data_IF_252547508197
#
_entry.id   IF_252547508197
#
_cell.length_a   1.000
_cell.length_b   1.000
_cell.length_c   1.000
_cell.angle_alpha   90.00
_cell.angle_beta   90.00
_cell.angle_gamma   90.00
#
_symmetry.space_group_name_H-M   'P 1'
#
loop_
_entity.id
_entity.type
_entity.pdbx_description
1 polymer ?
#
# COMPACT_ATOMS: atom_id res chain seq x y z
N UNK A 1 5.78 -30.90 7.69
CA UNK A 1 6.79 -29.88 7.14
C UNK A 1 5.71 -28.96 6.64
N UNK A 2 5.12 -27.86 6.93
CA UNK A 2 4.01 -26.69 6.07
C UNK A 2 4.79 -26.21 5.02
N UNK A 3 4.53 -26.71 3.79
CA UNK A 3 4.83 -26.43 2.35
C UNK A 3 3.85 -25.07 2.17
N UNK A 4 3.84 -24.05 2.89
CA UNK A 4 2.97 -22.56 2.76
C UNK A 4 4.24 -21.81 3.28
N UNK A 5 4.50 -20.77 1.83
CA UNK A 5 5.12 -19.71 1.85
C UNK A 5 4.53 -18.76 2.78
N UNK A 6 5.83 -18.26 3.36
CA UNK A 6 5.04 -16.97 4.46
C UNK A 6 5.22 -15.71 4.00
N UNK A 7 3.83 -15.10 3.45
CA UNK A 7 3.41 -13.97 2.92
C UNK A 7 3.73 -12.81 2.82
N UNK A 8 4.53 -11.63 3.23
CA UNK A 8 5.01 -10.54 3.76
C UNK A 8 4.27 -9.38 2.84
N UNK A 9 2.74 -9.28 3.09
CA UNK A 9 2.08 -7.93 2.22
C UNK A 9 2.96 -6.69 2.70
N UNK A 10 3.05 -6.54 1.27
CA UNK A 10 3.13 -4.92 1.11
C UNK A 10 2.15 -3.96 0.41
N UNK A 11 1.66 -2.70 1.12
CA UNK A 11 0.53 -1.78 0.55
C UNK A 11 1.03 -0.27 0.24
N UNK A 12 1.16 0.12 -1.36
CA UNK A 12 1.44 1.15 -1.69
C UNK A 12 0.27 1.89 -2.12
N UNK A 13 -0.12 3.17 -1.52
CA UNK A 13 -0.88 4.29 -2.62
C UNK A 13 -0.71 4.63 -3.76
N UNK A 14 -1.50 4.15 -4.57
CA UNK A 14 -0.71 5.13 -6.03
C UNK A 14 -2.04 6.03 -6.20
N UNK A 15 -1.45 7.50 -6.20
CA UNK A 15 -2.22 8.69 -6.41
C UNK A 15 -2.45 9.17 -7.90
N UNK A 16 -3.60 9.49 -8.52
CA UNK A 16 -2.97 10.32 -9.89
C UNK A 16 -3.38 11.79 -9.95
N UNK A 17 -2.88 12.21 -10.26
CA UNK A 17 -2.73 13.70 -10.41
C UNK A 17 -3.79 14.66 -9.85
N UNK A 18 -5.22 13.88 -10.01
CA UNK A 18 -6.49 15.07 -9.50
C UNK A 18 -6.56 14.52 -8.23
N UNK A 19 -5.53 14.33 -6.94
CA UNK A 19 -5.86 14.17 -5.81
C UNK A 19 -4.78 14.57 -5.02
N UNK A 20 -4.71 15.20 -3.93
CA UNK A 20 -3.57 15.32 -2.68
C UNK A 20 -3.12 14.22 -1.95
N UNK A 21 -1.97 13.79 -2.24
CA UNK A 21 -1.15 12.60 -1.79
C UNK A 21 -1.80 11.92 -0.23
N UNK A 22 -1.76 13.26 0.46
CA UNK A 22 -2.62 12.77 2.29
C UNK A 22 -3.41 12.51 2.03
N UNK A 23 -4.25 12.62 1.42
CA UNK A 23 -5.92 12.23 1.08
C UNK A 23 -5.57 10.85 0.41
N UNK A 24 -4.95 10.02 -0.17
CA UNK A 24 -4.56 8.79 -0.24
C UNK A 24 -3.45 8.12 0.52
N UNK A 25 -2.69 8.64 1.62
CA UNK A 25 -2.01 8.21 2.26
C UNK A 25 -3.00 7.70 3.63
N UNK A 26 -3.78 8.85 3.70
CA UNK A 26 -4.80 8.81 4.87
C UNK A 26 -5.64 7.41 4.78
N UNK A 27 -6.34 7.38 3.65
CA UNK A 27 -7.09 6.75 3.14
C UNK A 27 -6.71 4.93 2.84
N UNK A 28 -4.78 4.68 2.77
CA UNK A 28 -4.23 3.81 2.45
C UNK A 28 -4.21 3.22 3.96
N UNK A 29 -4.05 4.13 5.06
CA UNK A 29 -3.92 3.81 6.67
C UNK A 29 -5.15 3.28 7.52
N UNK A 30 -6.27 3.86 6.49
CA UNK A 30 -7.30 3.10 7.47
C UNK A 30 -7.63 1.91 6.80
N UNK A 31 -7.29 1.28 5.42
CA UNK A 31 -7.15 -0.15 4.88
C UNK A 31 -6.26 -0.79 6.02
N UNK A 32 -4.93 -0.52 6.28
CA UNK A 32 -3.67 -0.75 7.41
C UNK A 32 -4.78 -1.50 8.46
N UNK A 33 -5.18 -0.75 9.09
CA UNK A 33 -5.40 0.13 10.61
C UNK A 33 -7.11 -1.58 10.40
N UNK A 34 -7.49 -1.40 9.31
CA UNK A 34 -8.53 -2.45 8.90
C UNK A 34 -8.80 -3.65 8.73
N UNK A 35 -7.16 -4.15 8.05
CA UNK A 35 -6.54 -5.40 7.97
C UNK A 35 -5.81 -6.02 9.38
N UNK A 36 -5.06 -5.06 9.94
CA UNK A 36 -4.74 -5.45 11.38
C UNK A 36 -5.64 -5.92 12.50
N UNK A 37 -6.75 -5.38 12.16
CA UNK A 37 -8.17 -5.27 13.24
C UNK A 37 -8.63 -7.33 12.95
N UNK A 38 -8.35 -7.27 11.28
CA UNK A 38 -9.03 -8.76 11.42
C UNK A 38 -7.74 -9.75 11.52
N UNK A 39 -6.33 -9.03 11.55
CA UNK A 39 -5.18 -10.25 12.19
C UNK A 39 -4.58 -10.08 10.88
N UNK A 40 -4.58 -9.82 9.70
CA UNK A 40 -3.73 -9.40 8.62
C UNK A 40 -2.85 -8.52 8.84
N UNK A 41 -1.36 -8.81 9.01
CA UNK A 41 0.04 -8.04 8.80
C UNK A 41 -0.03 -7.47 7.64
N UNK A 42 0.18 -6.00 7.35
CA UNK A 42 0.68 -5.21 5.87
C UNK A 42 1.68 -4.29 6.13
N UNK A 43 2.24 -4.42 5.85
CA UNK A 43 3.53 -3.14 5.39
C UNK A 43 3.07 -2.50 4.86
N UNK A 44 2.71 -0.78 5.00
CA UNK A 44 2.61 0.17 4.44
C UNK A 44 3.80 1.30 4.13
N UNK A 45 3.71 1.09 2.79
CA UNK A 45 4.81 1.73 2.27
C UNK A 45 4.58 3.16 2.45
N UNK A 46 5.43 4.14 2.63
CA UNK A 46 5.52 5.47 3.25
C UNK A 46 5.46 6.51 1.90
N UNK A 47 6.24 6.05 0.86
CA UNK A 47 6.17 6.62 -0.30
C UNK A 47 4.86 6.42 -1.38
N UNK A 48 4.08 7.11 -1.42
CA UNK A 48 2.86 7.79 -2.13
C UNK A 48 3.47 7.69 -3.89
N UNK A 49 2.80 6.97 -4.53
CA UNK A 49 3.17 6.76 -6.19
C UNK A 49 2.72 7.44 -6.86
N UNK A 50 3.20 8.85 -7.52
CA UNK A 50 2.74 8.98 -8.62
C UNK A 50 3.50 9.30 -9.76
N UNK A 51 4.61 9.05 -9.79
CA UNK A 51 5.84 8.95 -10.66
C UNK A 51 6.30 7.97 -10.98
N UNK A 52 7.07 7.62 -11.74
CA UNK A 52 8.20 6.06 -12.01
C UNK A 52 9.12 6.44 -10.66
N UNK A 53 9.71 7.28 -10.24
CA UNK A 53 10.75 7.63 -9.62
C UNK A 53 9.88 7.55 -8.04
N UNK A 54 8.92 7.81 -8.02
CA UNK A 54 7.76 7.44 -6.45
C UNK A 54 7.88 5.69 -6.66
N UNK A 55 7.86 5.17 -7.85
CA UNK A 55 7.76 4.12 -7.93
C UNK A 55 9.37 3.07 -7.61
N UNK A 56 9.59 3.25 -8.27
CA UNK A 56 11.11 2.97 -7.90
C UNK A 56 11.87 3.13 -6.42
N UNK A 57 10.88 4.61 -5.69
CA UNK A 57 11.50 4.25 -3.99
C UNK A 57 10.85 3.12 -3.32
N UNK A 58 9.33 3.37 -3.21
CA UNK A 58 8.47 2.59 -2.82
C UNK A 58 8.41 0.68 -3.27
N UNK A 59 9.74 0.83 -4.17
CA UNK A 59 10.21 -0.89 -4.81
C UNK A 59 11.36 -0.85 -3.90
N UNK A 60 11.86 0.15 -3.80
CA UNK A 60 13.17 -0.47 -2.55
C UNK A 60 12.70 -0.57 -1.35
N UNK A 61 11.74 0.70 -0.83
CA UNK A 61 11.30 0.32 0.56
C UNK A 61 10.41 -1.16 1.12
N UNK A 62 9.62 -1.47 -0.38
CA UNK A 62 8.39 -2.83 -0.15
C UNK A 62 9.78 -4.13 0.16
N UNK A 63 11.02 -3.81 -0.95
CA UNK A 63 12.10 -5.26 -0.83
C UNK A 63 12.96 -5.05 0.64
N UNK A 64 13.65 -3.87 1.32
CA UNK A 64 13.80 -3.26 1.91
C UNK A 64 13.07 -4.15 3.58
N UNK A 65 12.24 -3.86 3.30
CA UNK A 65 10.79 -4.50 4.41
C UNK A 65 10.84 -6.38 4.03
N UNK A 66 11.59 -7.13 3.12
CA UNK A 66 11.06 -7.85 2.97
C UNK A 66 9.59 -8.05 2.73
N UNK A 67 9.12 -7.67 1.70
CA UNK A 67 7.60 -7.97 1.44
C UNK A 67 7.70 -8.93 -0.03
N UNK A 68 6.95 -9.64 -0.15
CA UNK A 68 7.04 -10.56 -1.04
C UNK A 68 5.62 -10.43 -1.91
N UNK A 69 4.67 -10.12 -1.42
CA UNK A 69 3.36 -9.50 -2.06
C UNK A 69 3.14 -8.14 -2.09
N UNK A 70 2.74 -8.01 -3.25
CA UNK A 70 2.69 -6.14 -3.16
C UNK A 70 0.69 -5.98 -3.31
N UNK A 71 0.12 -5.24 -2.79
CA UNK A 71 -0.96 -4.76 -2.99
C UNK A 71 -1.11 -3.08 -3.08
N UNK A 72 -1.53 -2.97 -4.56
CA UNK A 72 -1.77 -1.72 -5.19
C UNK A 72 -3.23 -1.02 -4.50
N UNK A 73 -2.97 0.08 -4.01
CA UNK A 73 -3.62 1.00 -3.68
C UNK A 73 -4.43 2.15 -4.35
N UNK A 74 -5.29 1.70 -5.00
CA UNK A 74 -5.85 2.78 -6.56
C UNK A 74 -6.91 3.74 -5.67
N UNK A 75 -6.57 5.10 -5.58
CA UNK A 75 -8.27 5.60 -4.92
C UNK A 75 -8.63 6.32 -6.59
N UNK A 76 -10.25 5.99 -6.84
CA UNK A 76 -11.16 6.31 -7.46
C UNK A 76 -12.24 7.17 -6.08
N UNK A 77 -12.70 8.49 -6.72
CA UNK A 77 -13.51 9.20 -5.91
C UNK A 77 -15.08 8.05 -6.27
N UNK A 78 -15.59 7.38 -5.61
CA UNK A 78 -16.77 7.27 -5.26
C UNK A 78 -17.75 8.27 -4.64
N UNK A 79 -17.63 9.50 -5.56
CA UNK A 79 -18.95 10.22 -4.43
C UNK A 79 -19.89 9.41 -4.16
N UNK A 80 -20.18 9.43 -2.37
CA UNK A 80 -21.43 8.67 -2.12
C UNK A 80 -22.16 9.58 -2.34
N UNK A 81 -23.64 9.39 -3.15
CA UNK A 81 -24.84 9.31 -3.07
C UNK A 81 -25.21 9.39 -1.63
#
# INVERSE_FOLDING_TARGET
MKNIPDVKLGIAAVSRDCFPMSLSASRCEAVVKACKEIGVDVFKCPTTIESETHMMQALEELKGAGCNALVVFLFRLVESL
#
